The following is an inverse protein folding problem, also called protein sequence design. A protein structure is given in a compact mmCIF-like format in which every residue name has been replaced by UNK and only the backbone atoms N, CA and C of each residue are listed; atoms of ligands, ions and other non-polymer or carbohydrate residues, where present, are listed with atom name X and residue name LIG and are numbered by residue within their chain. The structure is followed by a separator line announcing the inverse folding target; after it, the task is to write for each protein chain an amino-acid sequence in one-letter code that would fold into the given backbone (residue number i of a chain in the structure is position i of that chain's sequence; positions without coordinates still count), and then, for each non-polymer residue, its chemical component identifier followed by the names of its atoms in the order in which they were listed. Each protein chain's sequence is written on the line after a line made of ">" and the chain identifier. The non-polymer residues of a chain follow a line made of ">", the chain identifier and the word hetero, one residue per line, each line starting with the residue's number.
data_IF_725946485935
#
_entry.id   IF_725946485935
#
_cell.length_a   1.000
_cell.length_b   1.000
_cell.length_c   1.000
_cell.angle_alpha   90.00
_cell.angle_beta   90.00
_cell.angle_gamma   90.00
#
_symmetry.space_group_name_H-M   'P 1'
#
loop_
_entity.id
_entity.type
_entity.pdbx_description
1 polymer ?
#
# COMPACT_ATOMS: atom_id res chain seq x y z
N UNK A 1 -35.98 -17.19 -5.61
CA UNK A 1 -34.23 -17.02 -5.83
C UNK A 1 -34.07 -16.33 -6.62
N UNK A 2 -33.46 -14.93 -6.54
CA UNK A 2 -33.44 -13.52 -7.26
C UNK A 2 -32.12 -13.82 -8.35
N UNK A 3 -32.55 -14.47 -9.44
CA UNK A 3 -31.66 -14.19 -10.56
C UNK A 3 -30.70 -13.33 -10.58
N UNK A 4 -32.12 -11.56 -10.93
CA UNK A 4 -30.61 -10.92 -11.18
C UNK A 4 -29.96 -10.37 -10.35
N UNK A 5 -29.99 -11.10 -8.43
CA UNK A 5 -28.64 -10.88 -7.90
C UNK A 5 -27.81 -11.63 -8.55
N UNK A 6 -28.08 -13.17 -8.89
CA UNK A 6 -26.95 -13.99 -8.90
C UNK A 6 -26.04 -13.13 -10.27
N UNK A 7 -26.83 -12.62 -11.34
CA UNK A 7 -25.79 -12.28 -12.76
C UNK A 7 -25.01 -11.11 -12.21
N UNK A 8 -25.66 -10.09 -11.42
CA UNK A 8 -24.98 -8.78 -11.00
C UNK A 8 -23.81 -9.18 -9.92
N UNK A 9 -23.59 -9.84 -9.20
CA UNK A 9 -22.95 -10.28 -8.24
C UNK A 9 -21.65 -10.91 -9.08
N UNK A 10 -21.88 -11.97 -10.28
CA UNK A 10 -20.66 -12.19 -11.03
C UNK A 10 -19.91 -11.34 -11.76
N UNK A 11 -21.07 -10.33 -12.23
CA UNK A 11 -20.02 -9.05 -13.16
C UNK A 11 -19.64 -8.33 -12.65
N UNK A 12 -19.91 -8.34 -11.00
CA UNK A 12 -18.93 -7.27 -9.75
C UNK A 12 -17.47 -8.08 -9.67
N UNK A 13 -17.82 -9.66 -9.31
CA UNK A 13 -16.87 -10.26 -8.67
C UNK A 13 -15.84 -10.41 -9.76
N UNK A 14 -16.08 -10.78 -11.02
CA UNK A 14 -15.45 -10.10 -12.53
C UNK A 14 -14.77 -9.11 -12.77
N UNK A 15 -15.31 -8.12 -12.48
CA UNK A 15 -14.63 -6.75 -12.57
C UNK A 15 -13.76 -6.15 -11.35
N UNK A 16 -14.26 -6.58 -10.08
CA UNK A 16 -13.14 -6.59 -9.44
C UNK A 16 -12.17 -7.54 -8.80
N UNK A 17 -12.20 -8.82 -9.57
CA UNK A 17 -10.85 -9.82 -9.71
C UNK A 17 -10.17 -9.00 -11.22
N UNK A 18 -10.61 -8.49 -12.05
CA UNK A 18 -9.83 -7.94 -13.01
C UNK A 18 -9.42 -6.67 -12.66
N UNK A 19 -9.91 -5.82 -11.90
CA UNK A 19 -8.85 -4.89 -10.86
C UNK A 19 -7.95 -5.03 -10.18
N UNK A 20 -8.01 -6.77 -8.93
CA UNK A 20 -7.21 -6.92 -8.53
C UNK A 20 -5.68 -7.31 -9.06
N UNK A 21 -5.82 -8.12 -10.21
CA UNK A 21 -5.28 -8.31 -10.56
C UNK A 21 -3.88 -7.22 -11.50
N UNK A 22 -4.90 -6.13 -11.84
CA UNK A 22 -4.19 -4.72 -12.27
C UNK A 22 -3.74 -3.80 -11.30
N UNK A 23 -4.20 -4.11 -9.91
CA UNK A 23 -3.41 -3.25 -8.44
C UNK A 23 -2.25 -4.02 -8.14
N UNK A 24 -2.03 -5.56 -8.23
CA UNK A 24 -1.19 -6.40 -7.88
C UNK A 24 0.03 -6.42 -8.66
N UNK A 25 -0.25 -6.07 -10.30
CA UNK A 25 0.60 -5.50 -11.63
C UNK A 25 1.21 -4.50 -10.74
N UNK A 26 0.57 -3.75 -10.73
CA UNK A 26 0.85 -2.05 -10.26
C UNK A 26 1.97 -2.49 -9.27
N UNK A 27 1.49 -2.70 -7.74
CA UNK A 27 2.44 -2.96 -6.92
C UNK A 27 3.54 -3.61 -6.98
N UNK A 28 3.35 -4.97 -7.46
CA UNK A 28 4.82 -5.07 -7.82
C UNK A 28 6.03 -4.74 -8.83
N UNK A 29 5.25 -3.63 -9.71
CA UNK A 29 6.05 -3.04 -10.18
C UNK A 29 6.85 -1.82 -9.10
N UNK A 30 5.46 -1.23 -8.45
CA UNK A 30 6.55 -0.52 -7.57
C UNK A 30 7.02 -0.88 -7.07
N UNK A 31 7.01 -2.21 -6.22
CA UNK A 31 7.81 -2.99 -5.02
C UNK A 31 9.55 -3.13 -5.82
N UNK A 32 9.46 -3.69 -7.01
CA UNK A 32 10.63 -4.18 -7.57
C UNK A 32 11.46 -2.57 -7.73
N UNK A 33 10.89 -1.40 -8.22
CA UNK A 33 11.37 0.05 -8.47
C UNK A 33 11.59 0.36 -7.19
N UNK A 34 11.44 0.23 -5.99
CA UNK A 34 11.44 0.56 -4.74
C UNK A 34 12.43 -0.30 -4.44
N UNK A 35 12.49 -1.54 -4.47
CA UNK A 35 13.86 -2.39 -4.11
C UNK A 35 15.04 -1.51 -5.48
N UNK A 36 14.84 -1.26 -6.45
CA UNK A 36 15.91 -0.99 -7.17
C UNK A 36 16.37 0.15 -6.59
N UNK A 37 15.30 1.37 -6.71
CA UNK A 37 16.08 2.82 -6.09
C UNK A 37 16.16 2.34 -4.49
N UNK A 38 16.40 1.61 -3.43
CA UNK A 38 16.97 1.52 -2.23
C UNK A 38 17.94 0.69 -2.52
N UNK A 39 18.71 -0.16 -3.70
CA UNK A 39 19.62 -1.20 -3.46
C UNK A 39 20.96 -0.32 -4.23
N UNK A 40 20.43 0.63 -5.18
CA UNK A 40 21.55 2.12 -5.58
C UNK A 40 21.75 2.96 -4.52
N UNK A 41 20.82 3.28 -3.36
CA UNK A 41 20.88 4.23 -2.55
C UNK A 41 22.00 3.46 -1.40
N UNK A 42 21.61 2.20 -1.04
CA UNK A 42 22.55 1.10 -0.34
C UNK A 42 23.88 0.73 -0.74
N UNK A 43 24.00 1.06 -1.89
CA UNK A 43 25.35 1.00 -3.19
C UNK A 43 25.96 2.15 -2.82
N UNK A 44 25.46 3.31 -2.52
CA UNK A 44 26.21 4.77 -3.05
C UNK A 44 26.53 5.32 -1.42
N UNK A 45 25.37 5.25 -0.84
CA UNK A 45 25.52 5.70 0.46
C UNK A 45 25.49 4.79 1.63
N UNK A 46 25.40 3.55 1.43
CA UNK A 46 25.97 2.48 2.63
C UNK A 46 24.89 2.26 3.88
N UNK A 47 23.34 3.05 3.05
CA UNK A 47 22.80 2.72 4.19
C UNK A 47 21.72 1.89 3.87
N UNK A 48 21.52 1.19 5.24
CA UNK A 48 20.45 -0.32 4.69
C UNK A 48 19.11 0.58 4.56
N UNK A 49 17.95 -0.33 3.97
CA UNK A 49 16.09 0.18 4.09
C UNK A 49 15.76 0.16 5.43
N UNK A 50 16.38 -0.43 6.57
CA UNK A 50 15.78 -0.48 7.60
C UNK A 50 16.35 0.84 8.43
N UNK A 51 17.20 1.76 8.30
CA UNK A 51 17.44 2.56 8.89
C UNK A 51 16.41 3.76 8.03
N UNK A 52 16.31 3.86 7.22
CA UNK A 52 14.86 4.83 6.48
C UNK A 52 14.37 4.52 7.16
N UNK A 53 13.30 3.58 7.83
CA UNK A 53 12.46 3.13 8.36
C UNK A 53 12.74 3.55 10.07
N UNK A 54 13.54 3.43 10.17
CA UNK A 54 14.17 3.94 11.56
C UNK A 54 14.31 5.65 11.79
N UNK A 55 14.26 6.46 10.76
CA UNK A 55 13.93 7.35 10.68
C UNK A 55 12.32 8.09 10.26
N UNK A 56 11.71 7.11 9.59
CA UNK A 56 10.28 7.84 9.06
C UNK A 56 9.54 7.08 9.97
N UNK A 57 9.32 5.91 10.52
CA UNK A 57 8.18 5.00 11.43
C UNK A 57 8.03 6.36 12.28
N UNK A 58 8.76 7.10 13.27
CA UNK A 58 8.63 7.59 14.44
C UNK A 58 7.49 8.97 14.13
N UNK A 59 8.09 9.60 13.11
CA UNK A 59 7.66 10.84 12.40
C UNK A 59 6.31 10.62 11.89
N UNK A 60 5.91 9.63 11.03
CA UNK A 60 4.74 8.81 10.73
C UNK A 60 3.74 8.12 11.76
N UNK A 61 4.56 7.11 12.92
CA UNK A 61 3.35 7.20 14.17
C UNK A 61 3.08 8.48 14.55
N UNK A 62 3.71 9.65 15.10
CA UNK A 62 2.92 11.26 15.41
C UNK A 62 2.30 11.59 15.15
N UNK A 63 1.96 11.64 13.22
CA UNK A 63 1.49 12.15 12.84
C UNK A 63 -0.26 11.23 12.97
N UNK A 64 -0.25 10.02 13.10
CA UNK A 64 -1.20 9.30 13.38
C UNK A 64 -1.53 9.26 14.84
N UNK A 65 -0.70 9.80 16.08
CA UNK A 65 -1.29 10.02 17.30
C UNK A 65 -1.91 11.22 17.46
N UNK A 66 -1.22 12.22 16.32
CA UNK A 66 -2.37 13.86 15.70
C UNK A 66 -3.43 13.48 15.48
N UNK A 67 -3.76 12.56 14.71
CA UNK A 67 -5.12 12.19 14.08
C UNK A 67 -5.97 11.49 15.09
N UNK A 68 -5.54 10.76 15.56
CA UNK A 68 -6.33 10.30 16.88
C UNK A 68 -6.82 10.94 17.69
N UNK A 69 -6.19 11.99 18.24
CA UNK A 69 -6.37 13.12 19.02
C UNK A 69 -7.07 13.90 18.31
N UNK A 70 -7.34 14.37 17.19
CA UNK A 70 -8.50 15.67 16.45
C UNK A 70 -9.98 14.41 16.90
N UNK A 71 -9.48 13.12 16.46
CA UNK A 71 -10.72 12.02 16.66
C UNK A 71 -11.37 12.06 17.74
N UNK A 72 -10.68 11.92 18.43
CA UNK A 72 -11.35 11.17 20.07
C UNK A 72 -11.71 12.61 20.70
N UNK A 73 -11.22 14.17 20.29
CA UNK A 73 -11.95 14.86 20.95
C UNK A 73 -12.69 15.84 20.17
N UNK A 74 -13.77 14.83 19.21
CA UNK A 74 -15.08 15.22 18.78
C UNK A 74 -15.86 14.67 18.81
#
# INVERSE_FOLDING_TARGET
>A
MNWVLMIASLVVAFLVFTFLVKVVRAAIGTAIALALVVLVLQLVFGIGPGELWRQLGPTLLSLWDWLRGLIAGA
#
